data_IF_516567918045
#
_entry.id   IF_516567918045
#
_cell.length_a   1.000
_cell.length_b   1.000
_cell.length_c   1.000
_cell.angle_alpha   90.00
_cell.angle_beta   90.00
_cell.angle_gamma   90.00
#
_symmetry.space_group_name_H-M   'P 1'
#
loop_
_entity.id
_entity.type
_entity.pdbx_description
1 polymer ?
#
# COMPACT_ATOMS: atom_id res chain seq x y z
N UNK A 1 -6.28 -0.95 20.72
CA UNK A 1 -5.18 -0.70 20.01
C UNK A 1 -5.99 -0.53 18.70
N UNK A 2 -5.70 0.71 17.97
CA UNK A 2 -5.91 0.54 16.39
C UNK A 2 -5.03 0.16 15.12
N UNK A 3 -5.59 -0.67 14.83
CA UNK A 3 -4.82 -1.02 13.88
C UNK A 3 -4.75 -0.33 12.28
N UNK A 4 -3.27 0.35 12.20
CA UNK A 4 -3.20 1.26 11.00
C UNK A 4 -2.42 0.61 10.11
N UNK A 5 -2.77 0.35 9.27
CA UNK A 5 -1.34 -0.76 8.60
C UNK A 5 -0.95 0.72 7.51
N UNK A 6 0.48 0.57 8.02
CA UNK A 6 1.44 1.34 7.42
C UNK A 6 2.20 0.70 6.02
N UNK A 7 2.23 1.83 5.68
CA UNK A 7 2.88 0.97 3.99
C UNK A 7 4.50 1.84 3.76
N UNK A 8 5.37 1.86 3.81
CA UNK A 8 6.52 2.58 3.32
C UNK A 8 6.58 1.78 1.37
N UNK A 9 6.55 3.03 0.63
CA UNK A 9 7.09 2.96 -0.86
C UNK A 9 8.39 3.81 -0.44
N UNK A 10 9.52 2.62 -1.29
CA UNK A 10 11.13 2.64 -1.55
C UNK A 10 11.07 2.41 -2.82
N UNK A 11 11.44 3.89 -4.21
CA UNK A 11 11.96 4.30 -4.96
C UNK A 11 13.37 3.73 -5.26
N UNK A 12 13.50 2.13 -6.13
CA UNK A 12 14.98 2.22 -6.74
C UNK A 12 15.02 2.92 -7.88
N UNK A 13 16.12 3.66 -7.98
CA UNK A 13 16.50 4.31 -9.18
C UNK A 13 16.57 4.15 -10.39
N UNK A 14 16.23 3.00 -10.79
CA UNK A 14 16.12 2.00 -11.92
C UNK A 14 14.58 0.60 -11.36
N UNK A 15 13.80 0.65 -12.10
CA UNK A 15 12.08 -0.33 -12.06
C UNK A 15 12.93 -1.55 -10.95
N UNK A 16 11.50 -1.91 -9.93
CA UNK A 16 10.52 -1.45 -9.65
C UNK A 16 10.35 -1.01 -8.60
N UNK A 17 8.68 -0.32 -8.25
CA UNK A 17 8.60 0.35 -7.07
C UNK A 17 8.57 -0.56 -5.88
N UNK A 18 9.53 -0.55 -4.62
CA UNK A 18 9.02 -1.55 -3.20
C UNK A 18 8.14 -1.11 -2.54
N UNK A 19 7.27 -1.75 -2.39
CA UNK A 19 5.93 -1.08 -1.17
C UNK A 19 6.39 -2.40 -0.02
N UNK A 20 6.85 -2.05 1.10
CA UNK A 20 7.24 -2.66 2.14
C UNK A 20 6.34 -2.25 3.25
N UNK A 21 5.22 -3.31 4.30
CA UNK A 21 4.45 -3.26 5.30
C UNK A 21 5.26 -2.86 6.36
N UNK A 22 5.27 -1.81 6.83
CA UNK A 22 5.98 -1.17 7.95
C UNK A 22 4.62 -1.39 9.46
N UNK A 23 3.45 -1.79 9.20
CA UNK A 23 2.95 -1.99 10.60
C UNK A 23 1.72 -2.78 10.28
N UNK A 24 1.38 -3.58 11.07
CA UNK A 24 0.74 -4.92 11.35
C UNK A 24 1.51 -6.36 11.69
N UNK A 25 0.71 -7.47 11.90
CA UNK A 25 1.59 -8.97 11.86
C UNK A 25 2.18 -8.90 10.69
N UNK A 26 2.16 -8.35 9.50
CA UNK A 26 3.11 -8.47 8.60
C UNK A 26 3.81 -7.57 8.09
N UNK A 27 4.69 -6.74 9.18
CA UNK A 27 5.24 -5.76 9.20
C UNK A 27 6.87 -7.00 8.69
N UNK A 28 6.91 -6.11 7.58
CA UNK A 28 8.54 -6.59 6.94
C UNK A 28 8.04 -7.30 5.81
N UNK A 29 6.83 -7.38 5.23
CA UNK A 29 6.43 -8.07 3.81
C UNK A 29 6.78 -7.07 2.92
N UNK A 30 7.35 -7.17 1.38
CA UNK A 30 7.32 -6.35 0.50
C UNK A 30 6.95 -6.77 -0.89
N UNK A 31 6.54 -6.31 -1.52
CA UNK A 31 6.36 -6.34 -2.97
C UNK A 31 6.88 -5.26 -3.88
N UNK A 32 7.29 -6.36 -5.05
CA UNK A 32 7.48 -5.06 -5.74
C UNK A 32 6.61 -4.85 -7.35
N UNK A 33 6.51 -4.07 -7.46
CA UNK A 33 5.32 -3.12 -8.41
C UNK A 33 6.16 -2.52 -9.73
N UNK A 34 5.63 -3.14 -10.80
CA UNK A 34 6.08 -2.14 -11.83
C UNK A 34 5.07 -0.63 -12.46
N UNK A 35 5.76 0.20 -13.15
CA UNK A 35 4.88 0.99 -13.30
C UNK A 35 3.56 1.05 -14.59
N UNK A 36 2.52 1.45 -14.17
CA UNK A 36 1.40 0.45 -14.73
C UNK A 36 0.67 -0.54 -13.78
N UNK A 37 0.84 -1.09 -13.16
CA UNK A 37 0.73 -2.29 -12.66
C UNK A 37 -0.03 -1.86 -11.46
N UNK A 38 -1.44 -2.34 -10.86
CA UNK A 38 -2.61 -2.28 -9.66
C UNK A 38 -1.88 -3.40 -8.59
N UNK A 39 -1.79 -3.18 -7.58
CA UNK A 39 -1.95 -4.54 -6.47
C UNK A 39 -2.76 -4.22 -6.04
N UNK A 40 -3.70 -4.98 -5.10
CA UNK A 40 -4.91 -4.79 -4.04
C UNK A 40 -4.13 -5.55 -2.67
N UNK A 41 -4.30 -4.53 -1.72
CA UNK A 41 -3.90 -5.40 -0.33
C UNK A 41 -4.76 -5.23 0.48
N UNK A 42 -5.00 -6.60 1.21
CA UNK A 42 -5.85 -6.96 2.19
C UNK A 42 -5.98 -8.86 2.48
N UNK A 43 -6.69 -8.97 3.22
CA UNK A 43 -6.72 -10.66 3.42
C UNK A 43 -7.25 -11.60 2.71
N UNK A 44 -8.00 -11.14 1.40
CA UNK A 44 -8.19 -12.20 0.48
C UNK A 44 -7.12 -12.49 -0.20
N UNK A 45 -7.81 -13.99 -0.70
CA UNK A 45 -7.26 -14.66 -1.54
C UNK A 45 -6.69 -13.63 -2.83
N UNK A 46 -7.73 -13.31 -3.69
CA UNK A 46 -7.63 -12.52 -4.71
C UNK A 46 -6.84 -11.13 -4.35
N UNK A 47 -5.94 -10.66 -3.32
CA UNK A 47 -5.32 -9.76 -3.05
C UNK A 47 -3.60 -10.36 -3.16
N UNK A 48 -3.06 -9.02 -4.15
CA UNK A 48 -1.83 -9.56 -4.65
C UNK A 48 -0.99 -9.40 -2.95
N UNK A 49 -1.35 -8.58 -2.05
CA UNK A 49 -0.41 -8.46 -0.85
C UNK A 49 -1.63 -8.90 -0.09
N UNK A 50 -1.67 -10.35 0.40
CA UNK A 50 -2.23 -11.14 1.26
C UNK A 50 -2.06 -10.58 2.77
N UNK A 51 -2.41 -9.74 3.32
CA UNK A 51 -2.57 -10.06 4.63
C UNK A 51 -2.43 -10.92 5.74
N UNK A 52 -2.31 -11.68 6.46
CA UNK A 52 -2.49 -12.10 7.55
C UNK A 52 -3.49 -11.97 8.99
N UNK A 53 -3.60 -10.18 9.02
CA UNK A 53 -3.90 -9.45 10.13
C UNK A 53 -5.29 -9.31 10.13
N UNK A 54 -6.24 -10.07 11.67
CA UNK A 54 -7.23 -9.70 11.36
C UNK A 54 -8.07 -8.95 11.49
N UNK A 55 -7.70 -7.97 11.65
CA UNK A 55 -8.23 -6.45 11.77
C UNK A 55 -8.01 -5.74 10.31
N UNK A 56 -7.29 -6.50 9.51
CA UNK A 56 -7.47 -6.25 7.42
C UNK A 56 -8.52 -6.77 7.74
N UNK A 57 -9.27 -5.99 6.55
CA UNK A 57 -10.60 -5.57 5.55
C UNK A 57 -10.14 -7.08 4.32
N UNK A 58 -10.94 -7.99 4.04
CA UNK A 58 -10.62 -8.83 2.28
C UNK A 58 -10.17 -8.07 1.65
N UNK A 59 -10.77 -6.74 1.34
CA UNK A 59 -9.81 -5.69 0.53
C UNK A 59 -9.63 -4.66 1.59
N UNK A 60 -8.69 -4.21 1.71
CA UNK A 60 -8.15 -3.28 2.75
C UNK A 60 -8.10 -1.79 1.80
N UNK A 61 -6.68 -1.70 1.11
CA UNK A 61 -6.34 -0.82 -0.28
C UNK A 61 -6.03 -1.49 -1.06
N UNK A 62 -5.99 -0.28 -2.10
CA UNK A 62 -5.53 -0.71 -3.65
C UNK A 62 -4.16 0.12 -3.74
N UNK A 63 -3.37 -0.13 -4.38
CA UNK A 63 -2.20 0.70 -4.43
C UNK A 63 -1.99 0.79 -6.44
N UNK A 64 -1.88 1.22 -7.16
CA UNK A 64 -1.42 1.58 -8.17
C UNK A 64 -0.61 2.75 -8.94
N UNK A 65 0.16 1.99 -9.63
CA UNK A 65 1.69 2.66 -10.01
C UNK A 65 1.39 3.82 -10.94
N UNK A 66 0.67 4.69 -11.16
CA UNK A 66 0.59 5.46 -12.53
C UNK A 66 1.45 6.52 -12.73
N UNK A 67 2.34 6.43 -14.25
CA UNK A 67 3.34 7.39 -14.43
C UNK A 67 4.24 7.70 -13.96
N UNK A 68 4.67 6.37 -12.81
CA UNK A 68 6.15 6.45 -11.87
C UNK A 68 5.48 7.53 -10.79
N UNK A 69 4.42 7.90 -10.33
CA UNK A 69 3.55 8.14 -8.89
C UNK A 69 2.40 6.84 -8.60
N UNK A 70 2.94 6.45 -6.85
CA UNK A 70 1.95 5.53 -6.53
C UNK A 70 0.70 6.54 -5.88
N UNK A 71 -0.90 5.76 -6.44
CA UNK A 71 -1.71 6.33 -6.13
C UNK A 71 -2.50 5.18 -5.06
N UNK A 72 -2.66 5.01 -3.34
CA UNK A 72 -3.49 4.76 -2.54
C UNK A 72 -4.47 5.11 -2.10
N UNK A 73 -5.40 3.87 -2.61
CA UNK A 73 -7.13 4.34 -2.90
C UNK A 73 -7.19 3.06 -1.77
N UNK A 74 -8.15 3.70 -0.71
CA UNK A 74 -8.58 3.09 0.46
C UNK A 74 -10.03 2.27 -0.12
N UNK A 75 -10.21 1.14 0.33
CA UNK A 75 -11.52 0.50 -0.49
C UNK A 75 -12.43 -0.15 1.01
N UNK A 76 -12.30 0.57 1.81
CA UNK A 76 -13.33 0.33 2.76
C UNK A 76 -11.89 -0.08 4.39
N UNK A 77 -11.10 0.31 4.66
CA UNK A 77 -10.32 -0.35 6.01
C UNK A 77 -10.82 0.59 7.41
N UNK A 78 -11.12 -0.40 7.81
CA UNK A 78 -12.07 0.28 9.42
C UNK A 78 -11.18 1.21 10.06
N UNK A 79 -9.73 1.44 9.99
CA UNK A 79 -9.21 1.94 10.91
C UNK A 79 -8.20 3.20 9.76
N UNK A 80 -8.17 3.08 8.21
CA UNK A 80 -7.72 4.09 7.55
C UNK A 80 -5.99 3.55 7.29
N UNK A 81 -5.69 3.64 5.76
CA UNK A 81 -4.05 3.12 5.97
C UNK A 81 -2.91 4.31 6.00
N UNK A 82 -2.49 4.07 5.93
CA UNK A 82 -0.76 5.51 6.30
C UNK A 82 0.38 4.97 5.56
N UNK A 83 0.68 5.94 4.82
CA UNK A 83 1.39 5.36 3.49
C UNK A 83 2.85 6.60 3.69
N UNK A 84 4.05 6.32 4.13
CA UNK A 84 5.19 6.94 4.62
C UNK A 84 4.88 7.92 5.47
N UNK A 85 4.33 7.71 6.72
CA UNK A 85 3.98 8.52 7.77
C UNK A 85 2.67 9.16 7.56
N UNK A 86 2.15 9.06 6.30
CA UNK A 86 1.12 10.21 5.93
C UNK A 86 -0.41 9.29 5.82
N UNK A 87 -1.22 9.41 6.34
CA UNK A 87 -3.04 8.54 6.75
C UNK A 87 -3.47 9.16 5.69
N UNK A 88 -3.52 8.11 4.70
CA UNK A 88 -4.35 8.45 3.42
C UNK A 88 -5.55 7.45 3.34
N UNK A 89 -6.91 8.77 4.03
CA UNK A 89 -8.02 7.88 4.36
C UNK A 89 -9.02 7.80 2.85
N UNK A 90 -8.37 8.42 1.56
CA UNK A 90 -9.10 8.55 0.33
C UNK A 90 -8.04 8.90 -0.84
N UNK A 91 -7.74 7.90 -1.28
CA UNK A 91 -6.97 7.83 -2.61
C UNK A 91 -5.64 8.72 -2.88
N UNK A 92 -4.79 8.67 -1.80
CA UNK A 92 -3.47 9.48 -1.64
C UNK A 92 -2.52 8.70 -2.85
N UNK A 93 -1.72 10.10 -3.60
CA UNK A 93 -0.96 9.84 -4.55
C UNK A 93 0.18 10.42 -4.11
N UNK A 94 0.87 9.56 -3.80
CA UNK A 94 2.42 9.62 -3.32
C UNK A 94 3.34 9.54 -4.84
N UNK A 95 4.01 10.93 -5.28
CA UNK A 95 4.79 10.75 -6.51
C UNK A 95 4.49 11.93 -7.10
N UNK A 96 5.03 13.21 -6.68
CA UNK A 96 5.35 14.70 -7.57
C UNK A 96 6.63 14.92 -6.88
N UNK A 97 7.66 14.56 -7.89
CA UNK A 97 8.92 14.92 -7.49
C UNK A 97 9.11 16.05 -8.77
N UNK A 98 8.83 17.16 -8.78
CA UNK A 98 9.14 18.02 -9.73
C UNK A 98 10.43 17.79 -10.80
N UNK A 99 10.22 16.93 -11.79
CA UNK A 99 11.34 16.52 -12.43
C UNK A 99 11.98 18.23 -13.53
#
# INVERSE_FOLDING_TARGET
MACFLEIGIQRHKQMPFEIEVRSGVDQGRSVRIDSGVTIVVGRGDECDLQLTDPHVSRVHCRLEVERGRVVVEDAGSTYGVSVDGVAGSAAAQFGSFPG
#
